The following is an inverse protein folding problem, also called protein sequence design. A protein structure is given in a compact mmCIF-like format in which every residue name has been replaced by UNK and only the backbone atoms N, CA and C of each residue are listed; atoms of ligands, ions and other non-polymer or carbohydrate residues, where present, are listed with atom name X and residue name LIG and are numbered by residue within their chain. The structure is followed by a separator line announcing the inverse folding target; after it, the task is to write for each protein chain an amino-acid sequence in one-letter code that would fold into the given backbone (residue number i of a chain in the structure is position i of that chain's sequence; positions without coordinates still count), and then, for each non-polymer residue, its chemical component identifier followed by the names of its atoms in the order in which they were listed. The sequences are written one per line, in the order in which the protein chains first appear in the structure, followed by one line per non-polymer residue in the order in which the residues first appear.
data_IF_420632928783
#
_entry.id   IF_420632928783
#
_cell.length_a   1.000
_cell.length_b   1.000
_cell.length_c   1.000
_cell.angle_alpha   90.00
_cell.angle_beta   90.00
_cell.angle_gamma   90.00
#
_symmetry.space_group_name_H-M   'P 1'
#
loop_
_entity.id
_entity.type
_entity.pdbx_description
1 polymer ?
#
# COMPACT_ATOMS: atom_id res chain seq x y z
N UNK A 1 11.24 5.16 15.66
CA UNK A 1 11.20 6.23 14.31
C UNK A 1 10.35 5.69 13.41
N UNK A 2 9.35 6.40 12.92
CA UNK A 2 8.74 6.62 11.42
C UNK A 2 9.04 6.88 10.23
N UNK A 3 9.33 5.95 9.21
CA UNK A 3 9.65 6.29 7.83
C UNK A 3 8.35 6.27 6.79
N UNK A 4 8.44 7.37 6.26
CA UNK A 4 6.95 7.44 5.10
C UNK A 4 7.93 6.91 3.60
N UNK A 5 6.99 6.27 3.28
CA UNK A 5 7.80 5.18 1.86
C UNK A 5 6.46 5.53 0.69
N UNK A 6 7.22 6.93 -0.07
CA UNK A 6 6.25 7.13 -1.60
C UNK A 6 6.68 6.72 -2.54
N UNK A 7 7.97 5.69 -2.98
CA UNK A 7 8.56 5.60 -3.49
C UNK A 7 9.68 3.85 -3.61
N UNK A 8 9.48 3.09 -4.59
CA UNK A 8 9.81 1.91 -4.13
C UNK A 8 11.17 1.62 -3.87
N UNK A 9 12.10 2.94 -4.45
CA UNK A 9 13.50 3.03 -3.66
C UNK A 9 13.97 2.95 -2.35
N UNK A 10 12.75 3.16 -1.82
CA UNK A 10 12.78 3.47 -0.25
C UNK A 10 12.41 2.70 0.36
N UNK A 11 11.98 1.10 -0.37
CA UNK A 11 11.83 -0.29 0.44
C UNK A 11 13.03 -0.71 0.90
N UNK A 12 13.74 -0.19 0.92
CA UNK A 12 15.21 -0.61 2.14
C UNK A 12 15.35 -0.19 3.69
N UNK A 13 14.98 -0.72 4.12
CA UNK A 13 15.19 -0.07 5.72
C UNK A 13 16.65 0.23 6.18
N UNK A 14 16.40 1.54 6.80
CA UNK A 14 18.30 2.02 6.95
C UNK A 14 18.73 1.14 7.94
N UNK A 15 19.92 1.48 7.79
CA UNK A 15 20.91 0.27 9.25
C UNK A 15 20.95 1.77 10.20
N UNK A 16 20.70 1.28 11.23
CA UNK A 16 21.41 -0.20 12.25
C UNK A 16 20.01 -0.99 12.00
N UNK A 17 19.41 -0.93 11.00
CA UNK A 17 17.58 -1.77 11.50
C UNK A 17 18.70 -3.38 10.93
N UNK A 18 18.17 -4.34 11.96
CA UNK A 18 18.39 -5.63 11.20
C UNK A 18 17.11 -6.31 10.68
N UNK A 19 16.82 -7.10 9.81
CA UNK A 19 15.42 -7.82 9.35
C UNK A 19 14.99 -8.21 10.68
N UNK A 20 13.29 -7.99 10.66
CA UNK A 20 12.64 -8.34 11.64
C UNK A 20 12.50 -7.43 12.94
N UNK A 21 13.29 -6.57 13.38
CA UNK A 21 12.99 -5.84 14.34
C UNK A 21 12.57 -4.69 14.30
N UNK A 22 11.65 -4.21 13.15
CA UNK A 22 11.54 -2.85 12.98
C UNK A 22 9.78 -3.07 12.32
N UNK A 23 9.05 -2.38 13.08
CA UNK A 23 7.63 -2.05 12.62
C UNK A 23 7.89 -0.77 11.84
N UNK A 24 7.07 -1.20 10.39
CA UNK A 24 6.76 0.33 9.51
C UNK A 24 5.62 0.65 8.77
N UNK A 25 5.38 1.20 8.95
CA UNK A 25 3.98 2.21 8.30
C UNK A 25 4.63 2.68 6.57
N UNK A 26 3.56 1.97 5.76
CA UNK A 26 3.88 2.62 4.76
C UNK A 26 2.26 3.36 4.86
N UNK A 27 2.61 4.71 4.63
CA UNK A 27 1.60 5.65 4.12
C UNK A 27 1.56 6.48 3.56
N UNK A 28 1.33 6.82 1.91
CA UNK A 28 0.20 6.54 1.78
C UNK A 28 -0.02 6.04 0.22
N UNK A 29 -0.73 4.48 0.42
CA UNK A 29 -0.57 3.72 -1.00
C UNK A 29 -0.60 4.39 -1.99
N UNK A 30 -1.78 5.39 -2.39
CA UNK A 30 -2.26 6.23 -3.26
C UNK A 30 -0.75 6.78 -3.78
N UNK A 31 -0.48 7.71 -2.69
CA UNK A 31 1.04 8.18 -3.43
C UNK A 31 1.81 7.63 -3.92
N UNK A 32 2.14 6.67 -3.60
CA UNK A 32 3.15 5.21 -4.02
C UNK A 32 2.73 4.90 -5.00
N UNK A 33 1.20 4.32 -5.14
CA UNK A 33 0.90 3.94 -6.62
C UNK A 33 0.64 4.86 -8.13
N UNK A 34 0.31 6.07 -7.49
CA UNK A 34 0.50 7.45 -8.45
C UNK A 34 1.84 7.34 -9.14
N UNK A 35 3.13 8.15 -7.98
CA UNK A 35 4.62 7.92 -8.71
C UNK A 35 4.85 6.92 -9.40
N UNK A 36 4.64 5.46 -9.09
CA UNK A 36 4.98 4.81 -9.91
C UNK A 36 3.93 4.23 -11.41
N UNK A 37 2.91 4.75 -11.50
CA UNK A 37 2.15 4.49 -12.04
C UNK A 37 2.97 6.19 -13.49
N UNK A 38 2.84 7.36 -12.93
CA UNK A 38 3.74 8.55 -13.79
C UNK A 38 5.17 8.13 -13.88
N UNK A 39 5.91 7.39 -13.50
CA UNK A 39 7.25 6.95 -13.62
C UNK A 39 6.86 5.93 -14.90
N UNK A 40 6.38 4.83 -15.01
CA UNK A 40 6.20 3.80 -15.60
C UNK A 40 4.95 2.61 -15.36
N UNK A 41 4.21 3.16 -16.24
CA UNK A 41 2.90 2.53 -15.92
C UNK A 41 2.99 1.17 -16.58
N UNK A 42 4.03 0.54 -17.62
CA UNK A 42 3.83 -0.44 -18.19
C UNK A 42 4.78 -1.19 -16.72
N UNK A 43 4.00 -2.76 -16.31
CA UNK A 43 4.61 -3.26 -15.30
C UNK A 43 4.86 -2.84 -13.76
N UNK A 44 3.71 -1.58 -13.18
CA UNK A 44 3.78 -0.95 -12.50
C UNK A 44 3.39 -1.83 -11.00
N UNK A 45 2.14 -2.54 -11.18
CA UNK A 45 1.33 -3.12 -10.66
C UNK A 45 2.17 -4.70 -9.86
N UNK A 46 3.20 -5.19 -10.89
CA UNK A 46 3.85 -5.88 -10.08
C UNK A 46 5.43 -5.47 -9.65
N UNK A 47 5.60 -4.47 -9.53
CA UNK A 47 6.63 -3.90 -9.28
C UNK A 47 6.67 -3.65 -7.81
N UNK A 48 5.32 -3.03 -7.55
CA UNK A 48 4.88 -2.20 -6.50
C UNK A 48 4.67 -3.97 -5.58
N UNK A 49 3.78 -4.93 -6.23
CA UNK A 49 3.31 -6.00 -5.09
C UNK A 49 4.82 -6.73 -4.72
N UNK A 50 5.57 -6.86 -5.80
CA UNK A 50 6.89 -7.26 -5.26
C UNK A 50 7.61 -6.21 -4.50
N UNK A 51 8.04 -5.24 -4.26
CA UNK A 51 8.14 -3.95 -3.35
C UNK A 51 7.64 -4.19 -1.85
N UNK A 52 6.79 -4.58 -2.41
CA UNK A 52 5.54 -4.39 -0.65
C UNK A 52 6.15 -6.16 -0.02
N UNK A 53 6.19 -7.22 -0.74
CA UNK A 53 6.58 -8.63 -0.40
C UNK A 53 8.22 -8.44 0.30
N UNK A 54 9.15 -7.16 -0.46
CA UNK A 54 10.02 -7.15 0.03
C UNK A 54 10.57 -6.95 1.40
N UNK A 55 9.61 -5.74 1.48
CA UNK A 55 9.73 -4.55 2.84
C UNK A 55 8.59 -5.36 3.75
N UNK A 56 7.88 -6.53 3.09
CA UNK A 56 6.93 -7.38 4.37
C UNK A 56 8.14 -8.52 5.04
N UNK A 57 9.23 -8.51 4.03
CA UNK A 57 10.46 -9.58 4.89
C UNK A 57 11.60 -8.76 5.62
N UNK A 58 11.21 -7.71 5.30
CA UNK A 58 12.20 -6.91 6.04
C UNK A 58 12.28 -6.33 7.66
N UNK A 59 10.89 -6.46 7.92
CA UNK A 59 10.06 -5.93 9.36
C UNK A 59 9.45 -6.71 9.91
N UNK A 60 9.44 -6.78 11.03
CA UNK A 60 8.63 -7.44 12.22
C UNK A 60 6.98 -7.52 11.56
N UNK A 61 6.51 -5.64 11.46
CA UNK A 61 5.37 -5.57 11.60
C UNK A 61 4.76 -4.44 9.91
N UNK A 62 4.36 -4.45 9.25
CA UNK A 62 3.72 -3.60 8.11
C UNK A 62 2.24 -3.37 8.47
N UNK A 63 2.85 -1.98 8.21
CA UNK A 63 1.38 -1.25 8.02
C UNK A 63 1.35 -0.74 6.89
N UNK A 64 0.30 -0.61 6.24
CA UNK A 64 -0.02 -0.08 5.33
C UNK A 64 -1.34 0.54 5.22
N UNK A 65 -1.30 2.23 5.04
CA UNK A 65 -2.64 2.81 4.71
C UNK A 65 -3.03 3.01 3.42
N UNK A 66 -3.87 3.05 3.13
CA UNK A 66 -4.20 2.93 1.49
C UNK A 66 -5.90 3.74 1.54
N UNK A 67 -5.81 4.02 0.87
CA UNK A 67 -7.27 4.60 0.29
C UNK A 67 -8.06 3.79 -0.75
N UNK A 68 -9.67 3.62 -0.19
CA UNK A 68 -10.66 3.54 -1.41
C UNK A 68 -10.60 4.26 -2.47
N UNK A 69 -10.52 4.21 -4.15
CA UNK A 69 -10.79 5.27 -4.81
C UNK A 69 -11.92 4.52 -5.27
N UNK A 70 -12.86 4.29 -4.51
CA UNK A 70 -14.44 4.31 -5.22
C UNK A 70 -15.16 4.63 -6.02
N UNK A 71 -15.75 3.75 -7.01
CA UNK A 71 -16.35 4.41 -7.97
C UNK A 71 -17.42 5.15 -7.50
N UNK A 72 -17.41 6.83 -7.58
CA UNK A 72 -18.89 7.57 -6.96
C UNK A 72 -19.79 7.86 -8.65
N UNK A 73 -19.11 6.85 -9.08
CA UNK A 73 -20.24 6.83 -10.67
C UNK A 73 -19.33 7.83 -11.90
N UNK A 74 -18.47 8.88 -11.56
CA UNK A 74 -18.16 9.81 -12.74
C UNK A 74 -17.22 8.90 -12.93
N UNK A 75 -17.00 9.17 -14.77
CA UNK A 75 -16.03 9.37 -15.69
C UNK A 75 -14.61 10.21 -15.65
N UNK A 76 -13.41 9.95 -15.38
CA UNK A 76 -12.82 10.93 -15.24
C UNK A 76 -11.56 11.17 -16.31
N UNK A 77 -11.53 10.54 -17.15
CA UNK A 77 -10.64 10.26 -18.21
C UNK A 77 -10.30 8.88 -18.43
N UNK A 78 -9.61 8.64 -19.24
CA UNK A 78 -9.27 7.08 -19.48
C UNK A 78 -7.71 6.91 -18.45
N UNK A 79 -6.88 7.64 -18.39
CA UNK A 79 -5.80 7.39 -17.39
C UNK A 79 -6.19 7.43 -16.01
N UNK A 80 -6.90 8.34 -15.67
CA UNK A 80 -7.06 8.35 -14.27
C UNK A 80 -7.89 7.17 -14.09
N UNK A 81 -8.86 6.19 -14.94
CA UNK A 81 -9.33 4.82 -14.91
C UNK A 81 -8.02 3.76 -14.85
N UNK A 82 -7.10 4.16 -15.19
CA UNK A 82 -5.93 3.08 -15.37
C UNK A 82 -5.30 3.05 -13.93
N UNK A 83 -5.09 4.38 -13.46
CA UNK A 83 -4.70 4.88 -12.46
C UNK A 83 -5.78 3.97 -11.22
N UNK A 84 -6.75 4.41 -10.88
CA UNK A 84 -8.06 3.57 -10.11
C UNK A 84 -7.64 2.27 -10.48
N UNK A 85 -7.72 1.27 -11.37
CA UNK A 85 -7.69 0.46 -11.49
C UNK A 85 -6.77 -0.40 -11.28
N UNK A 86 -5.60 0.42 -11.14
CA UNK A 86 -4.25 -0.39 -10.60
C UNK A 86 -4.06 -0.12 -8.88
N UNK A 87 -4.57 0.46 -8.49
CA UNK A 87 -4.90 1.12 -6.72
C UNK A 87 -5.62 0.17 -6.46
N UNK A 88 -7.19 -0.21 -6.84
CA UNK A 88 -7.91 -1.13 -6.81
C UNK A 88 -7.15 -2.45 -6.77
N UNK A 89 -6.01 -2.92 -7.80
CA UNK A 89 -5.33 -4.30 -8.27
C UNK A 89 -4.35 -4.12 -6.65
N UNK A 90 -3.95 -3.23 -6.27
CA UNK A 90 -2.68 -3.13 -5.12
C UNK A 90 -3.60 -3.27 -4.15
N UNK A 91 -4.75 -2.99 -3.74
CA UNK A 91 -5.61 -3.02 -2.46
C UNK A 91 -6.27 -4.35 -2.52
N UNK A 92 -6.42 -4.86 -3.68
CA UNK A 92 -7.17 -6.13 -3.57
C UNK A 92 -6.13 -6.94 -2.97
N UNK A 93 -4.90 -6.76 -3.60
CA UNK A 93 -3.40 -7.85 -3.27
C UNK A 93 -2.93 -7.72 -1.67
N UNK A 94 -2.75 -6.09 -1.27
CA UNK A 94 -3.16 -6.09 0.06
C UNK A 94 -4.32 -6.69 1.53
N UNK A 95 -5.08 -6.78 0.73
CA UNK A 95 -6.11 -7.46 1.53
C UNK A 95 -5.99 -8.98 1.61
N UNK A 96 -5.43 -9.35 0.84
CA UNK A 96 -5.43 -10.75 -0.03
C UNK A 96 -4.14 -11.47 1.13
N UNK A 97 -3.05 -10.26 1.47
CA UNK A 97 -1.95 -10.90 2.29
C UNK A 97 -2.22 -10.45 3.76
N UNK A 98 -2.74 -9.29 4.13
CA UNK A 98 -3.02 -8.79 5.10
C UNK A 98 -3.65 -9.90 6.07
N UNK A 99 -2.97 -9.95 7.39
CA UNK A 99 -3.45 -10.60 8.55
C UNK A 99 -4.68 -10.20 9.43
N UNK A 100 -4.76 -8.28 9.29
CA UNK A 100 -5.64 -7.49 9.54
C UNK A 100 -6.05 -6.56 8.70
N UNK A 101 -7.57 -6.11 8.21
CA UNK A 101 -7.90 -5.40 7.14
C UNK A 101 -8.83 -4.76 8.27
N UNK A 102 -8.49 -3.09 8.55
CA UNK A 102 -9.60 -2.25 9.24
C UNK A 102 -9.90 -0.85 7.94
N UNK A 103 -11.25 -1.17 8.22
CA UNK A 103 -11.72 0.24 7.44
C UNK A 103 -12.06 1.18 8.71
N UNK A 104 -11.41 2.71 8.03
CA UNK A 104 -11.90 3.68 9.31
C UNK A 104 -13.36 4.03 8.37
N UNK A 105 -13.81 4.44 8.89
CA UNK A 105 -15.17 5.42 8.93
C UNK A 105 -15.73 6.36 9.80
N UNK A 106 -15.19 7.41 9.55
CA UNK A 106 -15.91 8.23 10.55
C UNK A 106 -14.93 8.14 11.74
N UNK A 107 -14.29 7.74 11.76
CA UNK A 107 -13.07 7.71 12.87
C UNK A 107 -13.40 6.39 13.54
N UNK A 108 -14.36 5.59 13.03
CA UNK A 108 -14.83 3.99 13.68
C UNK A 108 -14.48 2.52 13.03
N UNK A 109 -13.04 1.98 13.79
CA UNK A 109 -12.29 1.14 13.19
C UNK A 109 -13.60 -0.03 12.83
N UNK A 110 -13.53 -0.22 11.43
CA UNK A 110 -14.68 -1.75 11.08
C UNK A 110 -13.79 -2.65 10.48
N UNK A 111 -13.39 -3.53 11.15
CA UNK A 111 -12.66 -4.98 11.26
C UNK A 111 -13.47 -5.55 9.88
N UNK A 112 -12.59 -5.84 8.87
CA UNK A 112 -13.01 -6.41 8.07
C UNK A 112 -12.21 -7.96 7.64
N UNK A 113 -11.04 -8.35 8.42
CA UNK A 113 -10.41 -9.32 8.13
C UNK A 113 -9.46 -9.25 9.24
N UNK A 114 -9.32 -10.64 9.93
CA UNK A 114 -8.57 -10.87 11.19
C UNK A 114 -9.44 -10.02 12.41
N UNK A 115 -8.28 -9.62 13.87
CA UNK A 115 -9.21 -9.76 15.00
C UNK A 115 -8.43 -8.27 15.28
N UNK A 116 -8.73 -7.50 16.16
CA UNK A 116 -7.66 -6.40 16.52
C UNK A 116 -7.23 -7.26 18.05
N UNK A 117 -6.19 -6.23 18.13
CA UNK A 117 -5.34 -7.14 19.31
C UNK A 117 -5.98 -6.68 21.09
#
# INVERSE_FOLDING_TARGET
KVEVYTELEQFCLPKPFQPGDASVLLECMSNLVCNEFYRQEKGAAERIMDGICQLAGQCRHLIVVTNEVSADGRYYGEETERYRRLLGRINCFLGSRADLVVEAVYGIPVVRKGRLP
#
